data_IF_901147672512
#
_entry.id   IF_901147672512
#
_cell.length_a   1.000
_cell.length_b   1.000
_cell.length_c   1.000
_cell.angle_alpha   90.00
_cell.angle_beta   90.00
_cell.angle_gamma   90.00
#
_symmetry.space_group_name_H-M   'P 1'
#
loop_
_entity.id
_entity.type
_entity.pdbx_description
1 polymer ?
#
# COMPACT_ATOMS: atom_id res chain seq x y z
N UNK A 1 7.26 -13.99 -21.65
CA UNK A 1 6.97 -13.44 -19.74
C UNK A 1 6.94 -12.42 -19.71
N UNK A 2 5.48 -12.05 -19.27
CA UNK A 2 4.67 -10.78 -19.46
C UNK A 2 4.74 -10.50 -17.99
N UNK A 3 5.28 -8.99 -18.27
CA UNK A 3 5.72 -7.93 -16.51
C UNK A 3 4.47 -7.59 -16.81
N UNK A 4 3.43 -7.56 -15.37
CA UNK A 4 2.53 -7.16 -14.83
C UNK A 4 2.98 -5.71 -13.91
N UNK A 5 2.24 -4.61 -14.23
CA UNK A 5 2.63 -3.07 -13.43
C UNK A 5 1.93 -3.64 -12.17
N UNK A 6 2.54 -2.58 -11.22
CA UNK A 6 2.25 -2.56 -10.24
C UNK A 6 1.50 -1.17 -10.02
N UNK A 7 0.13 -1.54 -9.64
CA UNK A 7 -0.87 -0.28 -8.90
C UNK A 7 -0.89 0.14 -8.23
N UNK A 8 -0.46 1.53 -7.69
CA UNK A 8 -0.49 2.29 -6.89
C UNK A 8 -1.59 2.00 -6.31
N UNK A 9 -2.26 1.64 -5.19
CA UNK A 9 -3.93 2.04 -4.55
C UNK A 9 -3.59 3.32 -3.71
N UNK A 10 -4.67 3.61 -3.89
CA UNK A 10 -4.62 5.09 -3.23
C UNK A 10 -5.88 4.81 -2.68
N UNK A 11 -5.83 6.05 -0.90
CA UNK A 11 -6.75 5.12 0.04
C UNK A 11 -8.12 6.42 -0.87
N UNK A 12 -9.69 5.49 -0.94
CA UNK A 12 -10.66 5.99 -1.36
C UNK A 12 -11.34 6.93 -0.39
N UNK A 13 -11.50 8.23 -0.44
CA UNK A 13 -12.87 8.81 -0.47
C UNK A 13 -13.98 8.51 -0.52
N UNK A 14 -14.58 8.31 0.91
CA UNK A 14 -15.65 8.12 0.74
C UNK A 14 -16.67 9.08 0.91
N UNK A 15 -17.12 9.26 -0.27
CA UNK A 15 -18.63 9.73 -0.49
C UNK A 15 -19.93 9.56 -0.03
N UNK A 16 -20.31 10.69 0.95
CA UNK A 16 -21.53 10.66 1.82
C UNK A 16 -22.55 11.37 1.14
N UNK A 17 -23.04 10.95 -0.37
CA UNK A 17 -24.07 11.67 -0.90
C UNK A 17 -25.04 11.53 -0.55
N UNK A 18 -25.86 12.85 0.04
CA UNK A 18 -27.16 12.76 0.44
C UNK A 18 -28.02 13.48 -0.55
N UNK A 19 -28.75 12.30 -1.43
CA UNK A 19 -29.31 12.89 -2.45
C UNK A 19 -30.99 13.38 -1.59
N UNK A 20 -31.90 14.14 -1.91
CA UNK A 20 -32.99 14.58 -2.09
C UNK A 20 -33.16 14.91 -3.26
N UNK A 21 -34.19 14.02 -3.56
CA UNK A 21 -35.01 14.17 -4.73
C UNK A 21 -36.34 14.42 -4.30
N UNK A 22 -36.36 15.28 -5.83
CA UNK A 22 -38.01 16.11 -5.68
C UNK A 22 -39.13 15.47 -5.09
N UNK A 23 -40.19 16.22 -5.27
CA UNK A 23 -41.91 15.82 -5.52
C UNK A 23 -42.67 16.65 -4.44
N UNK A 24 -43.64 17.63 -5.43
CA UNK A 24 -44.57 18.29 -4.70
C UNK A 24 -45.67 18.99 -5.28
N UNK A 25 -45.34 20.25 -6.38
CA UNK A 25 -46.17 20.82 -6.65
C UNK A 25 -47.58 19.59 -6.60
N UNK A 26 -48.14 20.36 -5.07
CA UNK A 26 -49.86 20.60 -5.07
C UNK A 26 -50.21 21.45 -4.69
N UNK A 27 -51.23 21.79 -5.58
CA UNK A 27 -52.25 23.04 -5.72
C UNK A 27 -53.08 22.83 -4.22
N UNK A 28 -53.75 24.47 -3.78
CA UNK A 28 -54.83 24.48 -3.10
C UNK A 28 -55.14 23.30 -1.74
N UNK A 29 -54.64 24.01 -0.65
CA UNK A 29 -56.24 24.59 0.16
C UNK A 29 -55.68 25.93 0.39
N UNK A 30 -56.65 27.09 0.19
CA UNK A 30 -56.94 28.35 0.96
C UNK A 30 -57.90 27.68 2.38
N UNK A 31 -56.72 27.86 3.36
CA UNK A 31 -56.84 27.67 4.62
C UNK A 31 -58.67 28.22 4.68
N UNK A 32 -59.79 27.45 4.94
CA UNK A 32 -61.27 28.41 5.39
C UNK A 32 -60.93 29.23 6.33
N UNK A 33 -60.04 29.76 7.09
CA UNK A 33 -59.96 30.60 8.30
C UNK A 33 -59.83 31.87 7.80
N UNK A 34 -59.39 32.64 6.58
CA UNK A 34 -59.24 33.57 6.46
C UNK A 34 -60.36 33.46 4.99
N UNK A 35 -61.25 33.16 5.32
CA UNK A 35 -62.48 33.65 4.31
C UNK A 35 -63.78 33.55 5.21
N UNK A 36 -63.56 34.39 6.32
CA UNK A 36 -65.09 34.88 7.06
C UNK A 36 -64.49 35.73 8.52
N UNK A 37 -63.86 36.62 7.71
CA UNK A 37 -63.77 38.08 7.96
C UNK A 37 -64.79 39.37 7.30
N UNK A 38 -66.23 38.73 6.60
CA UNK A 38 -66.66 39.53 6.23
C UNK A 38 -68.25 39.41 6.71
N UNK A 39 -68.49 40.96 7.53
CA UNK A 39 -69.56 41.24 8.32
C UNK A 39 -68.79 41.14 9.96
N UNK A 40 -68.78 42.34 10.65
CA UNK A 40 -68.52 42.36 11.93
C UNK A 40 -67.31 42.27 12.45
N UNK A 41 -66.45 43.49 12.54
CA UNK A 41 -65.13 43.63 13.51
C UNK A 41 -63.48 43.43 13.00
N UNK A 42 -63.23 44.23 11.89
CA UNK A 42 -61.81 43.93 11.18
C UNK A 42 -60.85 44.05 12.25
N UNK A 43 -61.00 44.74 12.79
CA UNK A 43 -59.38 45.44 14.13
C UNK A 43 -59.41 43.90 14.61
N UNK A 44 -60.09 43.46 15.27
CA UNK A 44 -60.04 41.77 16.33
C UNK A 44 -59.34 40.84 15.29
N UNK A 45 -59.70 40.91 13.82
CA UNK A 45 -59.03 40.04 13.12
C UNK A 45 -57.72 40.52 12.12
N UNK A 46 -57.63 41.64 12.36
CA UNK A 46 -55.90 41.75 12.42
C UNK A 46 -54.79 41.71 13.32
N UNK A 47 -55.54 42.02 14.56
CA UNK A 47 -54.90 42.06 15.67
C UNK A 47 -54.48 40.52 16.30
N UNK A 48 -55.45 39.40 15.59
CA UNK A 48 -55.13 38.09 15.98
C UNK A 48 -54.26 37.48 14.58
N UNK A 49 -54.08 38.16 13.91
CA UNK A 49 -52.70 37.78 12.57
C UNK A 49 -51.48 38.75 13.17
N UNK A 50 -51.50 39.71 13.70
CA UNK A 50 -50.17 39.98 14.21
C UNK A 50 -49.80 39.34 15.25
N UNK A 51 -50.48 38.96 16.44
CA UNK A 51 -50.00 38.07 17.61
C UNK A 51 -49.46 37.02 17.09
N UNK A 52 -49.97 36.47 15.64
CA UNK A 52 -49.80 35.18 15.45
C UNK A 52 -48.51 35.54 14.86
N UNK A 53 -47.93 36.64 13.52
CA UNK A 53 -46.81 36.98 12.82
C UNK A 53 -45.62 37.45 14.15
N UNK A 54 -46.00 37.84 15.18
CA UNK A 54 -45.32 38.26 16.65
C UNK A 54 -44.83 36.33 17.42
N UNK A 55 -45.71 35.91 17.46
CA UNK A 55 -45.52 34.80 18.11
C UNK A 55 -44.45 33.58 17.34
N UNK A 56 -44.85 33.40 15.65
CA UNK A 56 -43.88 32.76 15.16
C UNK A 56 -42.58 33.33 15.01
N UNK A 57 -42.42 34.89 14.78
CA UNK A 57 -40.96 35.61 15.38
C UNK A 57 -40.51 35.16 16.10
N UNK A 58 -40.75 34.94 17.25
CA UNK A 58 -40.90 34.95 18.52
C UNK A 58 -40.09 33.35 18.33
N UNK A 59 -40.91 32.44 18.25
CA UNK A 59 -40.39 31.06 17.67
C UNK A 59 -39.30 30.90 17.12
N UNK A 60 -39.25 31.42 16.02
CA UNK A 60 -37.65 31.52 15.24
C UNK A 60 -36.73 32.13 15.63
N UNK A 61 -36.92 32.59 16.08
CA UNK A 61 -35.73 33.58 17.16
C UNK A 61 -35.40 32.50 18.39
N UNK A 62 -35.94 31.66 18.81
CA UNK A 62 -35.36 30.79 19.65
C UNK A 62 -34.83 29.40 18.82
N UNK A 63 -35.44 29.35 18.03
CA UNK A 63 -35.24 28.37 17.25
C UNK A 63 -33.92 28.11 16.39
N UNK A 64 -33.50 29.33 15.89
CA UNK A 64 -32.02 29.70 15.54
C UNK A 64 -31.22 29.94 16.61
N UNK A 65 -31.52 30.33 17.87
CA UNK A 65 -30.49 30.41 19.47
C UNK A 65 -30.05 28.84 19.81
N UNK A 66 -31.52 28.17 19.72
CA UNK A 66 -30.94 26.93 19.89
C UNK A 66 -30.31 26.06 19.50
N UNK A 67 -30.14 26.09 18.01
CA UNK A 67 -29.46 25.86 16.86
C UNK A 67 -27.89 25.99 16.98
N UNK A 68 -27.94 27.44 17.47
CA UNK A 68 -26.57 28.35 17.36
C UNK A 68 -25.75 27.36 18.34
N UNK A 69 -26.66 27.13 19.59
CA UNK A 69 -25.87 26.39 20.74
C UNK A 69 -25.83 24.80 20.69
N UNK A 70 -26.54 24.46 20.17
CA UNK A 70 -26.19 22.92 19.56
C UNK A 70 -25.19 22.74 19.01
N UNK A 71 -24.73 24.10 17.89
CA UNK A 71 -23.64 24.09 16.96
C UNK A 71 -22.53 24.41 17.66
N UNK A 72 -22.36 25.14 18.95
CA UNK A 72 -21.25 25.14 19.80
C UNK A 72 -20.91 24.34 20.20
N UNK A 73 -21.78 23.46 21.02
CA UNK A 73 -21.55 22.07 21.34
C UNK A 73 -21.20 20.88 20.32
N UNK A 74 -21.70 21.01 19.58
CA UNK A 74 -21.29 19.84 18.56
C UNK A 74 -19.68 20.26 18.18
N UNK A 75 -19.17 21.23 17.61
CA UNK A 75 -18.16 21.43 16.97
C UNK A 75 -17.02 21.35 18.57
N UNK A 76 -17.09 21.76 19.32
CA UNK A 76 -16.50 21.24 20.84
C UNK A 76 -16.33 19.85 21.16
N UNK A 77 -17.36 19.35 20.47
CA UNK A 77 -17.10 17.25 20.41
C UNK A 77 -16.02 17.21 19.33
N UNK A 78 -16.59 17.64 18.20
CA UNK A 78 -15.82 17.17 17.01
C UNK A 78 -14.15 17.94 17.33
N UNK A 79 -14.02 19.43 17.67
CA UNK A 79 -12.60 18.90 17.89
C UNK A 79 -11.57 18.41 18.70
N UNK A 80 -12.50 17.89 20.21
CA UNK A 80 -11.74 16.87 21.02
C UNK A 80 -11.78 15.74 19.75
N UNK A 81 -12.76 15.23 19.05
CA UNK A 81 -12.78 13.56 18.55
C UNK A 81 -11.80 13.97 17.65
N UNK A 82 -11.38 14.56 17.08
CA UNK A 82 -10.24 15.40 15.71
C UNK A 82 -8.74 14.62 16.63
N UNK A 83 -8.94 15.33 17.61
CA UNK A 83 -7.61 15.98 18.51
C UNK A 83 -7.50 14.25 18.93
N UNK A 84 -8.47 13.40 19.39
CA UNK A 84 -7.87 11.50 19.91
C UNK A 84 -7.98 10.66 18.99
N UNK A 85 -8.37 11.11 17.78
CA UNK A 85 -8.34 10.74 16.21
C UNK A 85 -7.04 10.64 15.29
N UNK A 86 -6.43 11.65 15.90
CA UNK A 86 -5.12 12.35 15.51
C UNK A 86 -3.84 11.65 16.46
N UNK A 87 -3.92 11.64 17.44
CA UNK A 87 -3.06 11.26 18.31
C UNK A 87 -3.32 9.74 18.40
N UNK A 88 -4.43 8.87 18.29
CA UNK A 88 -4.65 7.31 18.01
C UNK A 88 -3.77 7.36 16.66
N UNK A 89 -3.87 7.76 15.57
CA UNK A 89 -2.94 7.54 14.27
C UNK A 89 -1.78 7.72 14.88
N UNK A 90 -1.40 8.72 15.31
CA UNK A 90 0.22 8.98 15.36
C UNK A 90 0.69 7.82 16.63
N UNK A 91 -0.04 7.38 17.39
CA UNK A 91 0.60 5.76 17.79
C UNK A 91 0.53 4.74 17.17
N UNK A 92 -0.90 4.48 16.49
CA UNK A 92 -0.76 3.41 15.92
C UNK A 92 0.45 3.08 14.29
N UNK A 93 0.59 4.26 14.30
CA UNK A 93 1.84 4.68 13.10
C UNK A 93 3.11 4.48 13.12
N UNK A 94 3.39 4.83 14.53
CA UNK A 94 4.25 4.57 15.72
C UNK A 94 4.79 3.33 15.59
N UNK A 95 3.88 2.35 16.11
CA UNK A 95 3.85 1.04 16.62
C UNK A 95 4.30 0.08 14.87
N UNK A 96 3.74 0.86 13.90
CA UNK A 96 3.90 -0.22 12.80
C UNK A 96 5.12 -0.06 12.24
N UNK A 97 5.47 1.56 12.41
CA UNK A 97 6.84 1.99 12.00
C UNK A 97 7.63 0.38 12.68
N UNK A 98 7.80 0.61 14.19
CA UNK A 98 8.53 -0.57 14.82
C UNK A 98 8.52 -1.64 13.84
N UNK A 99 7.31 -2.18 13.66
CA UNK A 99 7.17 -3.96 12.73
C UNK A 99 7.92 -3.62 11.70
N UNK A 100 7.78 -2.42 10.71
CA UNK A 100 8.39 -2.06 9.26
C UNK A 100 9.86 -2.57 9.90
N UNK A 101 10.78 -1.87 10.70
CA UNK A 101 12.11 -1.42 11.40
C UNK A 101 12.22 -3.28 11.27
N UNK A 102 11.29 -4.14 11.77
CA UNK A 102 12.08 -5.42 12.28
C UNK A 102 12.09 -6.21 11.37
N UNK A 103 11.23 -6.11 9.75
CA UNK A 103 10.85 -7.13 8.74
C UNK A 103 11.58 -6.90 8.43
N UNK A 104 12.40 -5.43 8.19
CA UNK A 104 13.42 -5.24 6.92
C UNK A 104 14.45 -5.60 7.66
N UNK A 105 15.06 -5.90 9.00
CA UNK A 105 16.18 -6.43 9.50
C UNK A 105 16.01 -7.90 9.18
N UNK A 106 14.98 -8.71 9.08
CA UNK A 106 14.97 -10.02 9.10
C UNK A 106 15.16 -10.32 7.72
N UNK A 107 14.73 -9.26 6.63
CA UNK A 107 14.67 -9.38 5.23
C UNK A 107 16.28 -9.38 4.75
N UNK A 108 16.62 -8.03 5.48
CA UNK A 108 18.43 -8.00 5.15
C UNK A 108 19.21 -9.20 5.36
N UNK A 109 19.41 -9.47 6.91
CA UNK A 109 19.65 -11.46 7.80
C UNK A 109 19.51 -12.35 6.23
N UNK A 110 18.20 -12.47 5.76
CA UNK A 110 17.69 -13.08 4.71
C UNK A 110 18.45 -13.61 3.52
N UNK A 111 18.56 -12.08 3.54
CA UNK A 111 19.58 -12.04 1.97
C UNK A 111 20.77 -12.18 1.86
N UNK A 112 21.31 -11.38 3.46
CA UNK A 112 23.48 -11.72 4.08
C UNK A 112 23.43 -13.61 3.82
N UNK A 113 22.09 -14.63 4.83
CA UNK A 113 22.30 -15.34 4.73
C UNK A 113 22.40 -16.76 3.55
N UNK A 114 21.39 -16.18 2.32
CA UNK A 114 20.90 -16.37 1.18
C UNK A 114 22.26 -16.34 0.07
N UNK A 115 22.98 -15.45 0.25
CA UNK A 115 24.42 -14.91 0.11
C UNK A 115 25.79 -15.10 0.38
N UNK A 116 25.47 -15.61 1.47
CA UNK A 116 26.65 -16.74 1.79
C UNK A 116 26.29 -17.99 1.45
N UNK A 117 25.44 -18.45 1.61
CA UNK A 117 25.30 -20.12 1.01
C UNK A 117 25.30 -20.28 -0.86
N UNK A 118 25.46 -18.61 -1.16
CA UNK A 118 25.94 -18.86 -3.10
C UNK A 118 27.12 -18.79 -2.97
N UNK A 119 27.74 -17.74 -2.00
CA UNK A 119 29.27 -18.04 -2.01
C UNK A 119 30.12 -19.25 -2.08
N UNK A 120 29.59 -20.00 -1.03
CA UNK A 120 30.00 -21.43 -0.57
C UNK A 120 29.84 -22.20 -2.09
N UNK A 121 28.52 -22.38 -2.53
CA UNK A 121 28.36 -23.04 -3.37
C UNK A 121 29.13 -22.61 -4.78
N UNK A 122 29.71 -21.68 -4.76
CA UNK A 122 30.41 -20.93 -5.94
C UNK A 122 32.01 -21.55 -5.67
N UNK A 123 32.41 -21.18 -4.61
CA UNK A 123 33.64 -21.96 -3.90
C UNK A 123 33.80 -23.69 -4.09
N UNK A 124 32.90 -24.34 -3.68
CA UNK A 124 33.09 -25.77 -3.98
C UNK A 124 33.41 -25.63 -5.74
N UNK A 125 32.34 -25.26 -6.65
CA UNK A 125 32.45 -25.06 -7.93
C UNK A 125 33.87 -24.57 -8.41
N UNK A 126 34.23 -23.81 -8.22
CA UNK A 126 35.92 -23.07 -7.90
C UNK A 126 36.54 -24.38 -7.94
N UNK A 127 36.59 -24.58 -6.43
CA UNK A 127 37.53 -25.63 -6.01
C UNK A 127 37.40 -26.99 -7.07
N UNK A 128 36.37 -27.50 -7.76
CA UNK A 128 36.06 -28.79 -8.75
C UNK A 128 36.42 -28.37 -9.75
N UNK A 129 36.82 -26.99 -10.81
CA UNK A 129 36.95 -26.51 -11.86
C UNK A 129 38.76 -26.91 -11.69
N UNK A 130 39.58 -26.19 -10.10
CA UNK A 130 40.96 -26.10 -10.57
C UNK A 130 41.24 -27.37 -10.63
N UNK A 131 40.79 -28.45 -9.77
CA UNK A 131 41.19 -29.70 -9.57
C UNK A 131 40.68 -30.31 -11.04
N UNK A 132 39.84 -30.10 -11.62
CA UNK A 132 39.79 -31.35 -13.27
C UNK A 132 40.71 -30.22 -14.33
N UNK A 133 40.92 -28.83 -13.82
CA UNK A 133 42.18 -27.84 -15.08
C UNK A 133 43.40 -28.47 -14.52
N UNK A 134 43.80 -28.95 -12.99
CA UNK A 134 45.21 -29.43 -12.34
C UNK A 134 45.47 -31.20 -13.02
N UNK A 135 44.39 -31.90 -13.40
CA UNK A 135 44.21 -33.01 -13.97
C UNK A 135 44.63 -32.58 -15.65
N UNK A 136 43.81 -32.25 -15.99
CA UNK A 136 44.01 -31.78 -17.68
C UNK A 136 45.70 -31.40 -17.97
N UNK A 137 46.23 -30.62 -16.66
CA UNK A 137 47.50 -29.90 -17.23
C UNK A 137 48.43 -30.90 -17.20
N UNK A 138 48.18 -31.70 -15.61
CA UNK A 138 49.06 -33.07 -16.16
C UNK A 138 48.87 -34.07 -17.01
N UNK A 139 47.61 -33.92 -17.95
CA UNK A 139 47.65 -35.01 -18.80
C UNK A 139 48.40 -34.05 -20.43
N UNK A 140 48.64 -32.94 -20.09
CA UNK A 140 49.01 -32.16 -21.55
C UNK A 140 50.54 -31.54 -21.09
N UNK A 141 51.01 -32.30 -20.09
CA UNK A 141 52.62 -32.11 -19.34
C UNK A 141 53.38 -33.74 -20.12
N UNK A 142 52.09 -34.64 -19.81
CA UNK A 142 52.57 -36.31 -19.72
C UNK A 142 52.56 -36.56 -21.68
N UNK A 143 51.70 -36.48 -22.99
CA UNK A 143 51.22 -35.93 -23.65
C UNK A 143 52.53 -35.50 -24.42
N UNK A 144 53.22 -34.10 -24.17
CA UNK A 144 54.21 -33.24 -23.97
C UNK A 144 55.74 -34.17 -24.27
N UNK A 145 55.21 -35.06 -23.07
CA UNK A 145 56.85 -35.71 -22.88
C UNK A 145 56.79 -36.72 -23.64
N UNK A 146 55.86 -37.67 -24.03
CA UNK A 146 56.22 -38.63 -24.65
C UNK A 146 56.49 -38.11 -26.67
N UNK A 147 55.55 -36.71 -26.74
CA UNK A 147 55.94 -36.21 -27.96
C UNK A 147 57.38 -35.98 -28.13
N UNK A 148 58.15 -35.38 -27.22
CA UNK A 148 59.59 -35.13 -27.19
C UNK A 148 60.32 -36.11 -27.15
N UNK A 149 59.92 -37.30 -26.45
CA UNK A 149 60.54 -38.32 -25.99
C UNK A 149 60.67 -39.08 -28.28
N UNK A 150 59.08 -39.31 -28.37
CA UNK A 150 59.45 -39.90 -29.70
C UNK A 150 60.14 -38.95 -31.00
N UNK A 151 59.77 -37.84 -30.45
CA UNK A 151 60.93 -36.76 -31.57
C UNK A 151 62.21 -37.16 -31.18
N UNK A 152 62.99 -37.30 -29.79
CA UNK A 152 64.35 -37.58 -29.85
C UNK A 152 64.27 -39.49 -30.25
N UNK A 153 63.23 -40.47 -30.50
CA UNK A 153 63.83 -41.57 -30.83
C UNK A 153 63.81 -41.17 -33.07
N UNK A 154 62.94 -40.75 -33.49
CA UNK A 154 62.85 -40.41 -34.20
C UNK A 154 64.16 -39.54 -34.95
N UNK A 155 64.98 -38.56 -34.49
CA UNK A 155 66.05 -37.78 -34.74
C UNK A 155 67.23 -38.78 -34.60
N UNK A 156 67.51 -39.82 -33.42
CA UNK A 156 68.19 -40.38 -33.33
C UNK A 156 68.32 -41.82 -34.31
N UNK A 157 67.37 -42.09 -34.40
CA UNK A 157 67.18 -43.42 -35.34
C UNK A 157 67.40 -44.66 -34.54
N UNK A 158 66.35 -43.98 -33.26
CA UNK A 158 66.53 -45.40 -32.21
C UNK A 158 65.17 -45.67 -32.19
N UNK A 159 64.80 -47.04 -31.68
CA UNK A 159 63.67 -47.35 -31.42
C UNK A 159 63.04 -47.60 -29.71
N UNK A 160 62.10 -47.20 -29.60
CA UNK A 160 61.86 -47.56 -28.02
C UNK A 160 61.43 -48.44 -27.37
N UNK A 161 62.62 -48.93 -26.15
CA UNK A 161 62.65 -50.28 -25.78
C UNK A 161 60.94 -50.61 -25.15
N UNK A 162 60.56 -51.84 -25.80
CA UNK A 162 58.92 -51.78 -25.63
C UNK A 162 58.76 -52.43 -24.25
N UNK A 163 58.01 -51.41 -23.73
CA UNK A 163 57.19 -52.50 -22.45
C UNK A 163 55.50 -51.92 -22.40
N UNK A 164 54.91 -52.21 -22.60
CA UNK A 164 53.22 -52.46 -22.22
C UNK A 164 52.44 -51.71 -23.47
N UNK A 165 52.16 -52.64 -25.04
CA UNK A 165 51.14 -52.14 -25.41
C UNK A 165 49.92 -52.86 -24.29
N UNK A 166 49.59 -52.31 -23.15
CA UNK A 166 48.46 -53.44 -22.43
C UNK A 166 47.23 -52.09 -22.59
N UNK A 167 46.45 -52.86 -22.68
CA UNK A 167 44.80 -52.12 -23.33
C UNK A 167 44.66 -51.19 -22.04
N UNK A 168 43.89 -50.42 -22.16
CA UNK A 168 42.99 -49.73 -21.31
C UNK A 168 42.32 -50.23 -20.52
#
# INVERSE_FOLDING_TARGET
>A
MEATKADVVAPAAGAGAGHVGGGGAKSKTSSPSLRRCIVDNTDKCADAVLAKVEMDRKLSMIKAWEESEKSKAENKAQKKMSSIMSWENTKKAAVEAKLRTREEKLEKKKAEYAEKMRNQIAAIHKEGEEKRASVEAKRHEAILKYEDMAAKHRSKGTTPAKKFLGCF
#
